data_IF_676596270064
#
_entry.id   IF_676596270064
#
_cell.length_a   1.000
_cell.length_b   1.000
_cell.length_c   1.000
_cell.angle_alpha   90.00
_cell.angle_beta   90.00
_cell.angle_gamma   90.00
#
_symmetry.space_group_name_H-M   'P 1'
#
loop_
_entity.id
_entity.type
_entity.pdbx_description
1 polymer ?
#
# COMPACT_ATOMS: atom_id res chain seq x y z
N UNK A 1 61.89 -44.43 5.61
CA UNK A 1 61.90 -43.38 6.58
C UNK A 1 60.67 -43.25 7.19
N UNK A 2 60.23 -43.57 8.74
CA UNK A 2 59.08 -43.12 9.66
C UNK A 2 58.77 -41.00 9.61
N UNK A 3 57.68 -40.85 9.29
CA UNK A 3 57.43 -39.39 9.24
C UNK A 3 57.62 -39.36 10.99
N UNK A 4 58.32 -37.81 11.29
CA UNK A 4 58.24 -37.52 12.65
C UNK A 4 57.05 -36.91 13.06
N UNK A 5 56.52 -37.73 13.96
CA UNK A 5 55.11 -37.43 14.54
C UNK A 5 55.81 -36.16 15.62
N UNK A 6 54.85 -35.03 15.25
CA UNK A 6 54.46 -33.42 16.06
C UNK A 6 54.04 -34.00 17.33
N UNK A 7 55.34 -32.97 18.29
CA UNK A 7 54.33 -33.47 19.63
C UNK A 7 53.26 -32.26 20.15
N UNK A 8 52.69 -31.94 18.85
CA UNK A 8 51.92 -31.23 19.18
C UNK A 8 50.14 -31.91 18.77
N UNK A 9 50.32 -33.04 17.92
CA UNK A 9 49.45 -34.20 17.62
C UNK A 9 48.66 -34.52 18.10
N UNK A 10 47.25 -34.48 17.88
CA UNK A 10 46.45 -35.87 19.04
C UNK A 10 46.84 -37.30 18.98
N UNK A 11 47.32 -37.76 18.16
CA UNK A 11 48.16 -39.18 18.71
C UNK A 11 48.80 -39.17 19.68
N UNK A 12 49.90 -38.04 20.13
CA UNK A 12 50.87 -38.14 20.70
C UNK A 12 50.80 -37.68 22.31
N UNK A 13 49.56 -37.10 22.67
CA UNK A 13 48.66 -36.76 23.71
C UNK A 13 47.83 -37.44 23.85
N UNK A 14 47.78 -38.37 23.36
CA UNK A 14 46.49 -39.91 23.77
C UNK A 14 47.35 -41.32 24.64
N UNK A 15 49.04 -41.03 24.16
CA UNK A 15 49.57 -42.06 24.92
C UNK A 15 50.22 -42.08 26.53
N UNK A 16 50.10 -40.44 26.50
CA UNK A 16 50.31 -40.30 28.25
C UNK A 16 49.01 -40.33 28.95
N UNK A 17 48.93 -40.75 29.51
CA UNK A 17 47.40 -41.05 30.17
C UNK A 17 47.73 -41.53 31.44
N UNK A 18 47.97 -41.01 32.36
CA UNK A 18 48.56 -41.55 33.32
C UNK A 18 47.59 -42.90 34.35
N UNK A 19 47.77 -43.39 34.80
CA UNK A 19 46.95 -44.86 35.01
C UNK A 19 46.41 -44.67 36.22
N UNK A 20 46.60 -43.42 36.66
CA UNK A 20 45.86 -43.11 38.14
C UNK A 20 44.19 -42.72 37.96
N UNK A 21 43.67 -42.41 36.61
CA UNK A 21 42.72 -42.02 36.11
C UNK A 21 41.44 -43.14 36.64
N UNK A 22 42.05 -44.44 36.27
CA UNK A 22 41.01 -45.25 36.57
C UNK A 22 40.48 -45.80 38.01
N UNK A 23 41.55 -45.50 39.31
CA UNK A 23 41.05 -45.47 40.70
C UNK A 23 40.20 -44.62 41.16
N UNK A 24 39.93 -43.39 40.07
CA UNK A 24 38.77 -42.59 40.58
C UNK A 24 37.75 -42.85 40.30
N UNK A 25 37.23 -43.84 39.46
CA UNK A 25 36.31 -44.77 38.61
C UNK A 25 35.49 -45.51 39.96
N UNK A 26 36.24 -45.84 40.69
CA UNK A 26 35.77 -46.60 41.88
C UNK A 26 35.38 -45.66 42.66
N UNK A 27 35.02 -44.79 42.87
CA UNK A 27 34.70 -43.04 44.11
C UNK A 27 33.13 -43.19 43.30
N UNK A 28 32.18 -43.63 44.61
CA UNK A 28 30.91 -43.16 44.40
C UNK A 28 30.38 -42.01 44.38
N UNK A 29 29.67 -41.84 43.08
CA UNK A 29 29.58 -40.29 42.27
C UNK A 29 27.47 -40.08 43.37
N UNK A 30 27.96 -38.99 43.90
CA UNK A 30 26.38 -38.64 44.16
C UNK A 30 25.56 -39.01 43.14
N UNK A 31 24.40 -39.36 43.46
CA UNK A 31 23.26 -40.01 42.74
C UNK A 31 22.33 -38.55 41.90
N UNK A 32 22.78 -37.32 42.24
CA UNK A 32 22.62 -36.04 41.54
C UNK A 32 23.11 -35.50 40.44
N UNK A 33 24.72 -36.03 40.55
CA UNK A 33 25.71 -35.38 39.89
C UNK A 33 25.13 -35.26 38.02
N UNK A 34 24.29 -36.69 37.11
CA UNK A 34 23.83 -36.96 36.52
C UNK A 34 23.08 -35.45 35.74
N UNK A 35 21.99 -35.12 36.62
CA UNK A 35 21.41 -33.91 36.42
C UNK A 35 21.55 -33.11 36.68
N UNK A 36 22.58 -32.65 37.66
CA UNK A 36 23.39 -31.67 38.03
C UNK A 36 24.24 -31.30 36.59
N UNK A 37 24.98 -32.11 36.13
CA UNK A 37 25.81 -32.06 34.72
C UNK A 37 25.09 -31.81 33.78
N UNK A 38 23.74 -32.05 33.48
CA UNK A 38 23.03 -32.04 32.25
C UNK A 38 22.89 -30.38 32.17
N UNK A 39 21.76 -30.12 33.37
CA UNK A 39 21.60 -28.49 33.55
C UNK A 39 22.79 -27.79 33.09
N UNK A 40 23.89 -28.17 33.67
CA UNK A 40 24.87 -27.20 33.44
C UNK A 40 25.41 -27.31 32.13
N UNK A 41 25.27 -28.63 31.16
CA UNK A 41 25.39 -28.39 29.93
C UNK A 41 24.80 -27.98 28.89
N UNK A 42 23.73 -27.85 29.41
CA UNK A 42 22.59 -27.23 28.61
C UNK A 42 22.39 -25.53 29.02
N UNK A 43 22.74 -25.26 30.06
CA UNK A 43 23.05 -23.76 30.12
C UNK A 43 24.17 -23.42 29.89
N UNK A 44 25.39 -23.87 29.44
CA UNK A 44 26.28 -22.95 29.02
C UNK A 44 26.15 -23.36 27.38
N UNK A 45 25.37 -24.07 27.08
CA UNK A 45 25.08 -24.20 25.09
C UNK A 45 24.07 -23.70 25.25
N UNK A 46 22.85 -22.89 25.83
CA UNK A 46 22.30 -21.61 25.51
C UNK A 46 23.17 -20.21 25.80
N UNK A 47 23.78 -20.18 26.75
CA UNK A 47 24.58 -18.90 26.63
C UNK A 47 25.44 -18.66 25.47
N UNK A 48 26.46 -19.94 25.35
CA UNK A 48 26.94 -20.08 23.78
C UNK A 48 26.54 -19.97 22.78
N UNK A 49 25.19 -20.12 22.50
CA UNK A 49 24.14 -19.96 21.44
C UNK A 49 24.01 -18.65 21.39
N UNK A 50 23.36 -18.13 22.90
CA UNK A 50 22.78 -16.52 22.86
C UNK A 50 23.95 -15.47 22.59
N UNK A 51 25.42 -15.90 23.15
CA UNK A 51 26.79 -14.85 22.64
C UNK A 51 26.77 -15.28 21.18
N UNK A 52 26.67 -16.60 20.80
CA UNK A 52 26.70 -16.06 19.14
C UNK A 52 26.03 -15.58 17.94
N UNK A 53 24.80 -15.61 18.81
CA UNK A 53 23.44 -14.67 18.01
C UNK A 53 23.51 -13.36 18.19
N UNK A 54 24.19 -13.18 19.40
CA UNK A 54 24.34 -11.78 19.56
C UNK A 54 25.77 -10.89 19.10
N UNK A 55 26.66 -11.80 19.30
CA UNK A 55 27.68 -11.46 17.79
C UNK A 55 27.63 -11.51 16.37
N UNK A 56 26.67 -12.40 15.75
CA UNK A 56 26.28 -12.45 14.46
C UNK A 56 25.29 -11.19 14.24
N UNK A 57 24.64 -10.22 15.17
CA UNK A 57 23.72 -9.69 15.11
C UNK A 57 24.55 -8.29 14.89
N UNK A 58 25.65 -8.14 15.73
CA UNK A 58 27.06 -7.06 15.50
C UNK A 58 27.62 -7.00 14.28
N UNK A 59 27.97 -8.53 13.48
CA UNK A 59 28.89 -8.20 12.85
C UNK A 59 28.08 -8.29 11.05
N UNK A 60 26.40 -8.25 11.48
CA UNK A 60 25.58 -7.95 10.54
C UNK A 60 25.50 -6.55 9.93
N UNK A 61 26.04 -5.65 10.57
CA UNK A 61 25.63 -4.28 10.21
C UNK A 61 26.75 -3.92 8.53
N UNK A 62 28.09 -4.62 8.59
CA UNK A 62 28.86 -4.55 7.64
C UNK A 62 29.03 -5.92 6.11
N UNK A 63 28.33 -7.05 6.17
CA UNK A 63 28.57 -7.77 5.19
C UNK A 63 28.61 -7.45 3.90
N UNK A 64 29.28 -7.31 3.16
CA UNK A 64 29.46 -6.96 1.99
C UNK A 64 28.21 -7.90 1.02
N UNK A 65 27.26 -7.36 0.66
CA UNK A 65 26.33 -8.02 -0.01
C UNK A 65 26.65 -8.38 -1.33
N UNK A 66 26.62 -9.87 -1.43
CA UNK A 66 26.96 -10.48 -2.44
C UNK A 66 26.15 -10.23 -3.88
N UNK A 67 26.81 -10.08 -5.42
CA UNK A 67 26.71 -9.56 -6.10
C UNK A 67 25.35 -9.53 -6.67
N UNK A 68 24.73 -11.21 -6.57
CA UNK A 68 23.36 -11.07 -6.92
C UNK A 68 22.32 -10.85 -5.97
N UNK A 69 22.58 -10.28 -4.66
CA UNK A 69 21.24 -9.74 -4.04
C UNK A 69 21.98 -7.98 -4.16
N UNK A 70 22.92 -7.73 -4.77
CA UNK A 70 22.53 -6.54 -5.64
C UNK A 70 21.89 -5.66 -6.06
N UNK A 71 22.20 -6.79 -7.34
CA UNK A 71 21.61 -6.76 -8.24
C UNK A 71 19.95 -7.08 -8.32
N UNK A 72 19.54 -7.88 -7.28
CA UNK A 72 18.58 -8.22 -6.48
C UNK A 72 17.67 -6.91 -6.15
N UNK A 73 18.37 -6.16 -5.86
CA UNK A 73 18.12 -4.96 -4.71
C UNK A 73 17.66 -3.99 -6.07
N UNK A 74 18.83 -3.80 -6.59
CA UNK A 74 19.10 -2.94 -7.53
C UNK A 74 17.46 -2.78 -8.50
N UNK A 75 17.23 -4.02 -8.98
CA UNK A 75 16.51 -4.11 -9.54
C UNK A 75 14.68 -3.60 -9.08
N UNK A 76 14.60 -4.64 -7.87
CA UNK A 76 13.76 -3.98 -6.97
C UNK A 76 13.44 -2.79 -6.40
N UNK A 77 14.58 -1.31 -6.57
CA UNK A 77 14.50 -0.18 -6.23
C UNK A 77 13.69 0.52 -7.40
N UNK A 78 14.51 -0.05 -8.54
CA UNK A 78 14.30 0.65 -9.95
C UNK A 78 12.36 0.28 -10.62
N UNK A 79 11.99 -1.06 -10.13
CA UNK A 79 10.55 -1.33 -10.13
C UNK A 79 9.46 -0.39 -9.31
N UNK A 80 9.86 -0.33 -7.92
CA UNK A 80 9.46 0.20 -6.65
C UNK A 80 8.91 1.41 -7.50
N UNK A 81 10.03 2.40 -7.91
CA UNK A 81 9.85 3.54 -8.78
C UNK A 81 8.73 3.57 -9.48
N UNK A 82 8.66 2.77 -10.60
CA UNK A 82 7.79 2.87 -11.83
C UNK A 82 6.29 2.38 -11.23
N UNK A 83 5.85 1.75 -9.66
CA UNK A 83 4.94 1.63 -9.65
C UNK A 83 4.39 2.88 -8.41
N UNK A 84 5.26 3.33 -7.98
CA UNK A 84 4.78 4.89 -7.50
C UNK A 84 4.45 5.76 -8.39
N UNK A 85 5.23 6.20 -9.50
CA UNK A 85 5.21 7.02 -10.32
C UNK A 85 3.72 6.82 -11.35
N UNK A 86 3.25 5.34 -11.71
CA UNK A 86 2.18 5.14 -11.76
C UNK A 86 1.12 5.48 -10.73
N UNK A 87 0.77 5.53 -9.84
CA UNK A 87 -0.15 5.45 -8.77
C UNK A 87 -0.14 6.87 -8.87
N UNK A 88 1.02 7.72 -9.00
CA UNK A 88 0.97 9.65 -9.09
C UNK A 88 0.66 9.98 -9.89
N UNK A 89 0.41 9.37 -11.31
CA UNK A 89 0.22 10.17 -12.50
C UNK A 89 -1.36 9.42 -12.46
N UNK A 90 -1.68 8.17 -11.89
CA UNK A 90 -3.50 8.14 -11.76
C UNK A 90 -4.37 9.06 -11.09
N UNK A 91 -3.20 9.42 -10.05
CA UNK A 91 -3.79 10.06 -8.84
C UNK A 91 -3.95 11.68 -9.39
N UNK A 92 -3.14 12.39 -10.59
CA UNK A 92 -2.86 13.33 -10.61
C UNK A 92 -4.01 13.55 -12.07
N UNK A 93 -4.00 12.49 -12.86
CA UNK A 93 -5.30 12.65 -13.67
C UNK A 93 -6.59 12.75 -12.95
N UNK A 94 -6.61 11.80 -12.22
CA UNK A 94 -7.98 11.53 -11.03
C UNK A 94 -8.49 13.17 -10.74
N UNK A 95 -7.43 13.54 -10.69
CA UNK A 95 -7.61 14.78 -9.62
C UNK A 95 -8.09 16.32 -10.63
N UNK A 96 -7.03 16.05 -11.81
CA UNK A 96 -7.51 17.25 -12.74
C UNK A 96 -8.66 16.59 -13.68
N UNK A 97 -9.10 15.70 -14.06
CA UNK A 97 -10.58 15.33 -14.50
C UNK A 97 -11.31 15.88 -13.77
N UNK A 98 -11.34 15.34 -12.10
CA UNK A 98 -12.43 16.20 -11.35
C UNK A 98 -12.86 17.71 -11.44
N UNK A 99 -11.29 18.65 -11.18
CA UNK A 99 -11.47 20.21 -11.04
C UNK A 99 -11.69 20.54 -12.31
N UNK A 100 -11.26 19.97 -13.36
CA UNK A 100 -11.53 20.35 -15.06
C UNK A 100 -13.00 20.14 -15.16
N UNK A 101 -13.88 19.39 -14.57
CA UNK A 101 -15.21 18.88 -14.61
C UNK A 101 -15.64 19.57 -13.46
N UNK A 102 -15.54 19.74 -12.72
CA UNK A 102 -15.96 20.27 -11.89
C UNK A 102 -16.10 22.06 -11.58
N UNK A 103 -14.82 22.63 -11.91
CA UNK A 103 -14.96 23.94 -12.43
C UNK A 103 -15.94 24.41 -13.59
N UNK A 104 -15.82 23.35 -14.71
CA UNK A 104 -16.56 23.68 -15.36
C UNK A 104 -17.98 23.72 -15.64
N UNK A 105 -18.66 22.73 -14.65
CA UNK A 105 -19.87 22.61 -14.05
C UNK A 105 -20.41 24.08 -13.71
N UNK A 106 -19.06 24.18 -12.56
CA UNK A 106 -19.80 25.03 -11.58
C UNK A 106 -19.83 26.70 -12.56
N UNK A 107 -18.83 27.02 -13.67
CA UNK A 107 -19.02 27.98 -15.00
C UNK A 107 -20.22 27.64 -15.45
N UNK A 108 -20.70 27.03 -16.16
CA UNK A 108 -22.08 26.61 -16.50
C UNK A 108 -23.18 26.66 -15.61
N UNK A 109 -23.29 26.83 -14.40
CA UNK A 109 -24.08 26.60 -13.78
C UNK A 109 -24.81 28.28 -13.72
N UNK A 110 -23.11 28.85 -13.15
CA UNK A 110 -23.35 30.08 -12.96
C UNK A 110 -23.59 31.02 -13.80
N UNK A 111 -23.25 31.05 -15.30
CA UNK A 111 -24.04 31.12 -16.74
C UNK A 111 -25.17 31.22 -16.97
N UNK A 112 -26.05 29.80 -16.76
CA UNK A 112 -26.88 29.73 -16.87
C UNK A 112 -27.74 30.43 -15.60
N UNK A 113 -27.89 30.33 -14.71
CA UNK A 113 -28.41 31.12 -13.30
C UNK A 113 -28.18 32.89 -13.87
N UNK A 114 -26.98 33.26 -14.36
CA UNK A 114 -26.89 34.90 -15.10
C UNK A 114 -28.01 34.82 -16.10
N UNK A 115 -27.75 33.92 -17.24
CA UNK A 115 -28.72 33.89 -18.31
C UNK A 115 -30.10 34.24 -18.09
N UNK A 116 -30.70 33.53 -17.23
CA UNK A 116 -32.01 33.03 -16.31
C UNK A 116 -32.62 34.47 -16.12
N UNK A 117 -31.59 34.72 -15.21
CA UNK A 117 -31.90 36.13 -14.24
C UNK A 117 -31.79 37.58 -15.68
N UNK A 118 -31.28 37.65 -16.51
CA UNK A 118 -30.99 38.51 -17.71
C UNK A 118 -32.16 38.56 -18.80
N UNK A 119 -32.60 37.01 -18.72
CA UNK A 119 -34.16 36.76 -19.39
C UNK A 119 -35.47 36.94 -18.59
N UNK A 120 -35.54 36.91 -17.32
CA UNK A 120 -36.47 37.49 -16.71
C UNK A 120 -36.33 38.86 -16.04
N UNK A 121 -34.83 39.71 -16.35
CA UNK A 121 -35.02 41.07 -16.25
C UNK A 121 -35.72 41.72 -18.05
N UNK A 122 -35.07 41.16 -18.83
CA UNK A 122 -35.53 42.03 -20.25
C UNK A 122 -37.34 41.26 -19.88
N UNK A 123 -37.62 40.51 -20.04
CA UNK A 123 -39.47 40.18 -19.79
C UNK A 123 -39.84 41.13 -18.68
N UNK A 124 -39.56 41.80 -17.76
CA UNK A 124 -40.12 42.54 -16.76
C UNK A 124 -39.67 43.77 -17.45
N UNK A 125 -39.05 44.33 -18.42
CA UNK A 125 -38.97 45.63 -18.74
C UNK A 125 -39.64 45.39 -19.98
N UNK A 126 -39.76 44.59 -20.54
CA UNK A 126 -40.61 44.25 -21.82
C UNK A 126 -42.31 43.98 -21.49
N UNK A 127 -42.62 43.54 -20.50
CA UNK A 127 -43.86 43.59 -19.75
C UNK A 127 -44.22 45.02 -19.27
N UNK A 128 -43.47 45.67 -18.85
CA UNK A 128 -43.43 47.41 -17.77
C UNK A 128 -44.11 46.99 -17.36
N UNK A 129 -43.86 45.92 -16.24
CA UNK A 129 -43.69 45.58 -14.52
C UNK A 129 -42.74 46.79 -13.94
N UNK A 130 -43.64 47.31 -12.78
CA UNK A 130 -42.33 47.36 -11.76
C UNK A 130 -40.73 46.70 -11.48
N UNK A 131 -40.05 46.82 -11.55
CA UNK A 131 -38.65 45.92 -11.49
C UNK A 131 -39.22 44.89 -10.00
N UNK A 132 -39.17 43.78 -10.07
CA UNK A 132 -39.49 43.17 -8.54
C UNK A 132 -38.33 42.96 -8.42
N UNK A 133 -37.98 42.72 -6.82
CA UNK A 133 -37.23 42.68 -5.58
C UNK A 133 -36.51 41.16 -6.10
N UNK A 134 -35.33 41.29 -6.23
CA UNK A 134 -34.74 39.75 -5.87
C UNK A 134 -35.27 38.40 -5.03
N UNK A 135 -35.89 39.02 -4.18
CA UNK A 135 -36.36 38.17 -3.38
C UNK A 135 -37.64 37.39 -3.74
N UNK A 136 -38.42 38.02 -4.34
CA UNK A 136 -39.64 37.60 -5.36
C UNK A 136 -39.48 37.02 -6.78
N UNK A 137 -38.06 37.11 -7.28
CA UNK A 137 -38.17 36.83 -8.88
C UNK A 137 -37.36 34.92 -8.25
N UNK A 138 -37.39 34.80 -7.05
CA UNK A 138 -36.51 33.64 -6.57
C UNK A 138 -38.10 33.10 -5.94
N UNK A 139 -38.98 33.35 -5.00
CA UNK A 139 -39.95 33.07 -4.91
C UNK A 139 -40.39 32.81 -6.08
N UNK A 140 -41.11 33.60 -7.33
CA UNK A 140 -41.82 32.52 -8.47
C UNK A 140 -41.01 31.61 -9.26
N UNK A 141 -39.97 31.66 -8.88
CA UNK A 141 -39.28 30.54 -9.37
C UNK A 141 -39.86 29.57 -8.78
N UNK A 142 -39.27 28.82 -7.18
CA UNK A 142 -39.53 28.35 -6.87
C UNK A 142 -41.04 27.72 -7.16
N UNK A 143 -41.98 28.52 -7.23
CA UNK A 143 -43.46 27.94 -7.84
C UNK A 143 -43.47 27.84 -9.01
N UNK A 144 -42.57 28.04 -9.97
CA UNK A 144 -42.53 27.06 -11.39
C UNK A 144 -41.87 26.13 -11.45
N UNK A 145 -40.93 25.89 -10.66
CA UNK A 145 -40.08 24.51 -10.23
C UNK A 145 -41.14 23.72 -9.51
N UNK A 146 -41.69 23.90 -8.54
CA UNK A 146 -42.87 23.18 -8.06
C UNK A 146 -44.18 22.38 -9.07
N UNK A 147 -44.89 23.22 -9.48
CA UNK A 147 -45.36 22.95 -10.91
C UNK A 147 -45.01 21.81 -11.56
N UNK A 148 -43.89 22.41 -12.37
CA UNK A 148 -43.01 21.76 -13.21
C UNK A 148 -43.02 20.29 -12.37
N UNK A 149 -42.98 20.12 -11.21
CA UNK A 149 -42.39 19.14 -10.47
C UNK A 149 -43.60 18.34 -10.63
N UNK A 150 -44.82 18.40 -10.26
CA UNK A 150 -46.00 17.87 -9.91
C UNK A 150 -46.92 17.55 -11.34
N UNK A 151 -45.72 18.24 -12.68
CA UNK A 151 -46.57 18.01 -13.87
C UNK A 151 -46.15 16.56 -14.54
N UNK A 152 -45.15 16.30 -14.40
CA UNK A 152 -44.61 15.17 -14.79
C UNK A 152 -44.98 13.78 -14.77
N UNK A 153 -45.20 13.95 -13.42
CA UNK A 153 -46.11 12.66 -13.08
C UNK A 153 -47.66 12.08 -13.48
N UNK A 154 -48.26 13.35 -14.47
CA UNK A 154 -49.52 12.91 -15.05
C UNK A 154 -49.30 12.73 -16.74
N UNK A 155 -47.98 12.85 -16.67
CA UNK A 155 -47.96 11.89 -18.34
C UNK A 155 -46.80 11.00 -18.23
N UNK A 156 -47.21 9.53 -17.55
CA UNK A 156 -47.16 8.52 -17.56
C UNK A 156 -47.27 7.72 -19.50
N UNK A 157 -46.40 8.62 -20.37
CA UNK A 157 -46.07 7.52 -21.91
C UNK A 157 -45.16 6.67 -21.85
N UNK A 158 -45.68 5.35 -22.10
CA UNK A 158 -44.77 4.04 -21.98
C UNK A 158 -43.66 4.06 -23.12
N UNK A 159 -42.81 4.47 -22.51
CA UNK A 159 -41.52 4.27 -23.86
C UNK A 159 -41.30 2.89 -23.56
N UNK A 160 -41.51 2.33 -24.51
CA UNK A 160 -40.60 0.99 -25.03
C UNK A 160 -39.62 0.62 -24.65
N UNK A 161 -38.77 0.00 -24.28
CA UNK A 161 -37.37 -0.04 -24.41
C UNK A 161 -37.21 -0.31 -25.50
N UNK A 162 -36.17 0.39 -26.00
CA UNK A 162 -35.51 -0.25 -27.31
C UNK A 162 -33.81 -0.76 -26.86
N UNK A 163 -34.13 -1.79 -27.29
CA UNK A 163 -32.85 -2.75 -27.43
C UNK A 163 -31.14 -1.97 -26.90
N UNK A 164 -30.69 -2.55 -25.66
CA UNK A 164 -29.38 -1.79 -25.75
C UNK A 164 -28.50 -2.09 -27.41
N UNK A 165 -28.87 -1.75 -28.28
CA UNK A 165 -27.30 -1.33 -29.24
C UNK A 165 -26.25 -1.04 -28.57
N UNK A 166 -25.09 -1.66 -28.84
CA UNK A 166 -23.91 -1.69 -28.19
C UNK A 166 -23.73 -0.29 -28.29
N UNK A 167 -23.20 1.17 -27.12
CA UNK A 167 -22.51 1.85 -27.12
C UNK A 167 -21.42 2.17 -27.89
N UNK A 168 -20.51 1.17 -27.79
CA UNK A 168 -19.42 1.46 -28.74
C UNK A 168 -19.10 0.90 -29.87
N UNK A 169 -20.63 0.74 -30.75
CA UNK A 169 -21.07 0.69 -32.31
C UNK A 169 -20.89 2.15 -32.78
N UNK A 170 -21.07 3.16 -31.98
CA UNK A 170 -21.26 4.31 -32.11
C UNK A 170 -19.54 5.34 -32.31
N UNK A 171 -18.62 4.74 -31.86
CA UNK A 171 -17.93 4.91 -32.01
C UNK A 171 -16.95 4.43 -33.45
N UNK A 172 -16.36 5.29 -34.16
CA UNK A 172 -16.17 4.82 -35.54
C UNK A 172 -14.87 4.74 -35.18
N UNK A 173 -14.21 3.31 -35.82
CA UNK A 173 -12.56 2.97 -35.36
C UNK A 173 -11.46 4.27 -36.13
N UNK A 174 -11.48 5.18 -35.57
CA UNK A 174 -9.99 6.17 -35.92
C UNK A 174 -8.62 5.33 -35.17
N UNK A 175 -8.55 4.57 -36.51
CA UNK A 175 -6.89 3.99 -36.97
C UNK A 175 -6.50 4.63 -36.55
N UNK A 176 -4.97 4.51 -35.82
CA UNK A 176 -4.48 5.40 -35.54
C UNK A 176 -2.74 4.44 -35.23
#
# INVERSE_FOLDING_TARGET
MAKKISKHSRAARRGEVDEGIKELEKLPKAESDGVKKSIIRTTIKNENLLNAKMESSRVKKNKKKTNSLKHRLERSDKLSGVLSTKIEQSIARAKYVQNARKAGWDQINKNIKNELIDEKRREIELSGKAPLTEQELEQEAEDEYVKNFYQDDEQEEEVKPQNPANKFALLEETEA
#
